data_IF_714587037341
#
_entry.id   IF_714587037341
#
_cell.length_a   1.000
_cell.length_b   1.000
_cell.length_c   1.000
_cell.angle_alpha   90.00
_cell.angle_beta   90.00
_cell.angle_gamma   90.00
#
_symmetry.space_group_name_H-M   'P 1'
#
loop_
_entity.id
_entity.type
_entity.pdbx_description
1 polymer ?
#
# COMPACT_ATOMS: atom_id res chain seq x y z
N UNK A 1 13.81 8.04 16.06
CA UNK A 1 12.69 6.67 16.26
C UNK A 1 11.74 6.57 15.42
N UNK A 2 12.25 5.32 14.83
CA UNK A 2 11.17 4.70 13.70
C UNK A 2 11.38 2.93 14.03
N UNK A 3 9.67 3.31 14.58
CA UNK A 3 8.77 2.12 14.88
C UNK A 3 7.83 2.22 14.19
N UNK A 4 7.55 3.02 13.25
CA UNK A 4 5.59 3.12 12.91
C UNK A 4 5.71 2.24 11.62
N UNK A 5 5.96 1.91 10.92
CA UNK A 5 6.06 0.99 9.36
C UNK A 5 5.84 -0.82 9.47
N UNK A 6 6.30 -0.97 10.57
CA UNK A 6 6.71 -2.69 10.38
C UNK A 6 5.41 -3.22 10.53
N UNK A 7 4.19 -2.62 11.39
CA UNK A 7 3.12 -3.59 12.18
C UNK A 7 1.71 -3.16 10.32
N UNK A 8 1.94 -2.28 9.21
CA UNK A 8 1.55 -2.01 8.61
C UNK A 8 1.81 -2.84 7.81
N UNK A 9 3.18 -3.18 7.36
CA UNK A 9 3.74 -3.84 6.62
C UNK A 9 4.11 -5.25 6.48
N UNK A 10 3.81 -5.37 7.58
CA UNK A 10 2.81 -7.38 8.44
C UNK A 10 1.45 -7.23 7.91
N UNK A 11 0.72 -6.55 8.44
CA UNK A 11 -0.84 -6.27 7.63
C UNK A 11 -0.72 -6.33 6.40
N UNK A 12 0.10 -5.40 5.37
CA UNK A 12 0.34 -5.54 4.12
C UNK A 12 0.63 -7.02 3.83
N UNK A 13 1.76 -7.69 3.95
CA UNK A 13 1.68 -8.90 3.52
C UNK A 13 0.89 -9.97 3.93
N UNK A 14 0.31 -9.85 4.95
CA UNK A 14 -0.64 -10.86 5.64
C UNK A 14 -2.07 -10.72 4.07
N UNK A 15 -2.20 -10.04 4.10
CA UNK A 15 -3.65 -9.49 2.98
C UNK A 15 -3.09 -9.84 1.06
N UNK A 16 -1.95 -9.50 1.35
CA UNK A 16 -1.15 -9.33 -0.56
C UNK A 16 -0.72 -10.85 -0.50
N UNK A 17 -0.13 -11.48 0.32
CA UNK A 17 1.13 -12.09 0.45
C UNK A 17 2.55 -11.56 -0.10
N UNK A 18 3.26 -12.68 -0.09
CA UNK A 18 4.31 -12.69 -0.52
C UNK A 18 5.01 -13.78 -1.95
N UNK A 19 4.82 -13.03 -2.75
CA UNK A 19 5.22 -14.19 -3.50
C UNK A 19 6.23 -14.07 -4.59
N UNK A 20 7.32 -14.41 -4.37
CA UNK A 20 8.59 -14.42 -4.92
C UNK A 20 8.84 -14.72 -6.69
N UNK A 21 7.81 -14.78 -7.61
CA UNK A 21 7.84 -15.46 -8.10
C UNK A 21 6.86 -14.34 -9.41
N UNK A 22 7.10 -14.25 -10.81
CA UNK A 22 6.05 -13.45 -11.43
C UNK A 22 4.56 -14.16 -11.82
N UNK A 23 3.54 -13.60 -11.44
CA UNK A 23 2.11 -14.54 -11.72
C UNK A 23 1.43 -13.21 -12.17
N UNK A 24 -0.33 -13.52 -12.78
CA UNK A 24 -1.09 -12.59 -13.30
C UNK A 24 -2.37 -12.72 -12.15
N UNK A 25 -2.22 -11.12 -11.45
CA UNK A 25 -3.87 -10.97 -10.61
C UNK A 25 -4.78 -11.08 -11.08
N UNK A 26 -6.01 -11.03 -10.20
CA UNK A 26 -7.42 -10.92 -10.25
C UNK A 26 -7.57 -10.39 -11.67
N UNK A 27 -7.10 -9.64 -12.36
CA UNK A 27 -7.63 -8.90 -13.53
C UNK A 27 -6.28 -9.11 -14.66
N UNK A 28 -5.51 -10.19 -14.36
CA UNK A 28 -4.73 -10.58 -15.65
C UNK A 28 -3.49 -10.12 -15.72
N UNK A 29 -3.24 -8.97 -14.61
CA UNK A 29 -1.93 -8.20 -14.81
C UNK A 29 -0.76 -9.15 -14.40
N UNK A 30 0.43 -8.87 -15.09
CA UNK A 30 1.54 -9.41 -14.36
C UNK A 30 2.22 -8.71 -12.87
N UNK A 31 2.37 -9.73 -11.95
CA UNK A 31 2.16 -8.74 -10.59
C UNK A 31 3.66 -10.12 -9.83
N UNK A 32 4.26 -9.31 -9.04
CA UNK A 32 5.03 -10.26 -8.37
C UNK A 32 5.46 -9.56 -6.87
N UNK A 33 6.22 -10.14 -6.07
CA UNK A 33 6.17 -9.54 -4.67
C UNK A 33 5.07 -9.57 -3.95
N UNK A 34 4.83 -8.37 -3.23
CA UNK A 34 3.67 -7.98 -1.96
C UNK A 34 2.59 -7.31 -2.76
N UNK A 35 2.25 -8.08 -4.38
CA UNK A 35 0.97 -7.36 -5.05
C UNK A 35 1.73 -6.09 -5.89
N UNK A 36 3.06 -6.15 -5.95
CA UNK A 36 3.50 -5.09 -7.40
C UNK A 36 3.15 -5.81 -8.48
N UNK A 37 2.30 -4.76 -9.47
CA UNK A 37 1.56 -4.85 -10.55
C UNK A 37 3.20 -4.13 -11.39
N UNK A 38 3.44 -5.55 -12.17
CA UNK A 38 4.72 -4.64 -13.41
C UNK A 38 3.77 -4.42 -14.00
N UNK A 39 3.67 -2.87 -14.82
CA UNK A 39 2.55 -2.85 -16.01
C UNK A 39 3.89 -2.84 -17.64
N UNK A 40 4.83 -2.98 -17.57
CA UNK A 40 5.59 -3.35 -18.67
C UNK A 40 6.85 -3.78 -18.14
N UNK A 41 7.34 -4.67 -19.27
CA UNK A 41 8.45 -5.80 -19.14
C UNK A 41 10.28 -4.80 -18.88
N UNK A 42 10.28 -3.35 -18.63
CA UNK A 42 10.92 -2.61 -18.47
C UNK A 42 10.82 -2.52 -16.87
N UNK A 43 10.04 -2.42 -16.65
CA UNK A 43 9.47 -2.79 -14.41
C UNK A 43 10.40 -3.72 -14.29
N UNK A 44 9.65 -4.83 -15.08
CA UNK A 44 10.57 -6.32 -14.53
C UNK A 44 11.92 -6.62 -14.57
N UNK A 45 12.09 -6.06 -15.76
CA UNK A 45 13.31 -6.03 -15.98
C UNK A 45 14.46 -5.14 -14.76
N UNK A 46 13.74 -4.51 -14.52
CA UNK A 46 14.80 -3.92 -13.73
C UNK A 46 14.95 -4.21 -12.16
N UNK A 47 14.38 -5.66 -11.94
CA UNK A 47 14.13 -6.13 -10.41
C UNK A 47 15.77 -7.08 -10.74
N UNK A 48 16.20 -7.31 -9.63
CA UNK A 48 17.52 -8.33 -9.33
C UNK A 48 16.59 -9.64 -9.17
N UNK A 49 16.10 -10.18 -10.36
CA UNK A 49 15.84 -11.75 -10.26
C UNK A 49 16.92 -12.45 -10.23
N UNK A 50 16.56 -13.87 -9.49
CA UNK A 50 17.67 -15.14 -9.80
C UNK A 50 17.03 -16.40 -9.86
N UNK A 51 17.64 -16.93 -11.35
CA UNK A 51 17.68 -18.29 -11.30
C UNK A 51 17.69 -18.87 -9.82
N UNK A 52 16.79 -20.42 -10.86
CA UNK A 52 16.81 -21.47 -9.17
C UNK A 52 18.13 -21.73 -8.64
N UNK A 53 19.13 -21.69 -9.34
CA UNK A 53 20.67 -21.90 -9.13
C UNK A 53 20.72 -20.28 -8.19
N UNK A 54 19.93 -19.20 -7.82
CA UNK A 54 20.46 -18.60 -6.78
C UNK A 54 21.26 -17.79 -8.00
N UNK A 55 21.55 -17.63 -9.08
CA UNK A 55 22.32 -16.98 -10.09
C UNK A 55 21.48 -15.07 -10.60
N UNK A 56 22.37 -14.50 -10.63
CA UNK A 56 21.85 -13.08 -11.46
C UNK A 56 21.20 -13.39 -12.81
N UNK A 57 19.68 -12.94 -13.10
CA UNK A 57 18.81 -13.45 -13.84
C UNK A 57 20.10 -12.13 -15.15
N UNK A 58 19.70 -12.56 -16.34
CA UNK A 58 20.02 -11.78 -17.20
C UNK A 58 19.10 -10.79 -17.99
N UNK A 59 18.90 -9.57 -18.50
CA UNK A 59 18.37 -8.71 -19.02
C UNK A 59 17.20 -9.96 -19.99
N UNK A 60 18.02 -10.46 -20.41
CA UNK A 60 17.28 -11.47 -22.19
C UNK A 60 16.15 -12.49 -20.95
N UNK A 61 16.77 -13.48 -20.10
CA UNK A 61 15.96 -14.41 -19.13
C UNK A 61 14.67 -13.72 -18.57
N UNK A 62 14.65 -12.57 -18.16
CA UNK A 62 13.68 -11.49 -17.58
C UNK A 62 12.54 -11.14 -18.33
N UNK A 63 12.97 -10.44 -19.69
CA UNK A 63 12.05 -10.23 -20.74
C UNK A 63 11.36 -11.21 -21.47
N UNK A 64 12.37 -12.64 -21.78
CA UNK A 64 11.88 -13.67 -22.21
C UNK A 64 10.55 -14.27 -21.10
N UNK A 65 11.04 -14.62 -19.64
CA UNK A 65 10.04 -14.76 -18.87
C UNK A 65 8.84 -13.68 -18.58
N UNK A 66 9.03 -13.03 -18.54
CA UNK A 66 7.76 -11.74 -18.61
C UNK A 66 7.37 -12.18 -19.81
N UNK A 67 7.13 -12.07 -20.76
CA UNK A 67 6.88 -12.04 -22.32
C UNK A 67 5.92 -13.45 -22.31
N UNK A 68 6.40 -14.42 -21.37
CA UNK A 68 5.89 -15.88 -21.97
C UNK A 68 4.70 -16.02 -20.58
N UNK A 69 4.90 -15.62 -19.32
CA UNK A 69 3.60 -15.60 -18.37
C UNK A 69 2.68 -14.74 -18.56
N UNK A 70 3.07 -13.35 -19.41
CA UNK A 70 1.80 -12.46 -19.57
C UNK A 70 0.75 -13.01 -20.50
N UNK A 71 1.35 -14.12 -21.50
CA UNK A 71 0.45 -14.96 -22.47
C UNK A 71 -0.58 -15.73 -21.74
N UNK A 72 -0.13 -16.10 -20.30
CA UNK A 72 -1.00 -17.51 -19.72
C UNK A 72 -2.28 -16.94 -19.13
N UNK A 73 -3.05 -17.79 -19.09
CA UNK A 73 -4.57 -17.55 -18.75
C UNK A 73 -4.21 -17.11 -17.62
N UNK A 74 -5.42 -15.90 -17.04
CA UNK A 74 -5.49 -15.62 -15.86
C UNK A 74 -6.88 -15.99 -14.71
N UNK A 75 -6.84 -15.55 -13.48
CA UNK A 75 -8.12 -16.37 -12.55
C UNK A 75 -7.21 -17.20 -12.21
N UNK A 76 -6.02 -17.81 -12.39
CA UNK A 76 -5.14 -19.06 -11.60
C UNK A 76 -4.78 -17.98 -10.18
N UNK A 77 -4.71 -19.06 -8.75
CA UNK A 77 -4.09 -18.48 -7.60
C UNK A 77 -2.16 -18.05 -8.29
N UNK A 78 -1.34 -17.15 -7.67
CA UNK A 78 -0.19 -17.04 -7.69
C UNK A 78 0.82 -18.75 -7.87
N UNK A 79 0.58 -19.34 -7.16
CA UNK A 79 1.19 -20.55 -6.79
C UNK A 79 1.08 -21.79 -8.15
N UNK A 80 -0.14 -21.49 -8.87
CA UNK A 80 0.23 -22.46 -9.80
C UNK A 80 0.95 -21.65 -10.70
N UNK A 81 1.44 -20.32 -11.14
CA UNK A 81 1.83 -20.08 -11.92
C UNK A 81 3.62 -20.56 -11.55
N UNK A 82 4.09 -20.21 -10.38
CA UNK A 82 5.69 -21.39 -9.35
C UNK A 82 5.49 -22.59 -10.88
N UNK A 83 4.79 -23.35 -11.53
CA UNK A 83 5.66 -24.08 -12.16
C UNK A 83 6.00 -23.63 -13.68
N UNK A 84 5.47 -22.36 -13.75
CA UNK A 84 5.93 -22.03 -14.85
C UNK A 84 7.26 -20.93 -14.84
N UNK A 85 7.35 -20.86 -13.66
CA UNK A 85 8.68 -19.36 -13.31
C UNK A 85 9.73 -20.45 -13.62
N UNK A 86 11.17 -19.49 -13.79
CA UNK A 86 12.41 -19.96 -13.93
C UNK A 86 13.13 -18.97 -13.35
N UNK A 87 12.88 -17.73 -13.16
CA UNK A 87 12.97 -16.53 -12.00
C UNK A 87 12.16 -16.31 -10.26
N UNK A 88 13.31 -15.95 -9.69
CA UNK A 88 12.52 -15.64 -8.53
C UNK A 88 13.26 -14.35 -7.76
N UNK A 89 12.29 -13.57 -7.38
CA UNK A 89 12.68 -12.55 -6.41
C UNK A 89 13.45 -12.61 -4.57
N UNK A 90 14.36 -12.51 -4.86
CA UNK A 90 14.95 -12.79 -3.49
C UNK A 90 14.11 -12.10 -2.48
N UNK A 91 14.46 -12.91 -1.14
CA UNK A 91 13.28 -12.04 -0.28
C UNK A 91 13.59 -10.87 0.10
N UNK A 92 15.05 -10.80 0.47
CA UNK A 92 15.29 -9.54 0.47
C UNK A 92 15.02 -8.26 -0.38
N UNK A 93 15.16 -8.52 -1.63
CA UNK A 93 14.50 -7.45 -2.47
C UNK A 93 12.98 -7.21 -2.52
N UNK A 94 12.00 -8.07 -2.82
CA UNK A 94 10.64 -8.21 -2.16
C UNK A 94 10.62 -7.02 -1.33
N UNK A 95 11.41 -6.53 0.23
CA UNK A 95 11.17 -5.73 1.08
C UNK A 95 11.76 -4.82 0.30
N UNK A 96 12.76 -4.24 -0.18
CA UNK A 96 13.50 -2.90 -0.98
C UNK A 96 12.33 -2.42 -1.89
N UNK A 97 11.57 -3.39 -2.52
CA UNK A 97 11.00 -2.95 -3.81
C UNK A 97 9.46 -2.54 -2.88
N UNK A 98 9.35 -2.96 -2.27
CA UNK A 98 7.99 -2.70 -1.10
C UNK A 98 8.64 -1.36 -0.78
N UNK A 99 9.31 -1.00 -0.01
CA UNK A 99 10.02 0.24 0.96
C UNK A 99 10.04 1.20 -0.64
N UNK A 100 10.68 1.11 -1.28
CA UNK A 100 10.44 2.11 -2.94
C UNK A 100 9.11 1.96 -3.21
N UNK A 101 8.14 1.43 -3.31
CA UNK A 101 7.03 1.63 -3.78
C UNK A 101 5.76 2.27 -2.71
N UNK A 102 6.03 2.18 -1.33
CA UNK A 102 5.92 2.63 -0.01
C UNK A 102 5.72 4.25 -0.60
N UNK A 103 7.12 4.73 -0.19
CA UNK A 103 7.62 5.79 -1.18
C UNK A 103 7.27 6.70 -1.98
N UNK A 104 7.08 6.06 -2.97
CA UNK A 104 6.30 6.77 -4.24
C UNK A 104 4.90 7.26 -3.95
N UNK A 105 3.94 6.01 -3.59
CA UNK A 105 2.46 6.72 -3.07
C UNK A 105 2.88 7.46 -1.53
N UNK A 106 3.82 7.65 -1.05
CA UNK A 106 3.24 8.74 -0.01
C UNK A 106 3.45 9.71 -0.68
N UNK A 107 4.94 9.88 -1.58
CA UNK A 107 4.87 11.67 -2.69
C UNK A 107 3.75 11.37 -3.04
N UNK A 108 2.81 10.80 -3.78
CA UNK A 108 1.77 10.54 -4.35
C UNK A 108 0.24 10.70 -3.77
N UNK A 109 0.54 10.51 -2.84
CA UNK A 109 -0.73 10.74 -1.77
C UNK A 109 -0.48 12.01 -1.06
N UNK A 110 0.80 12.57 -0.66
CA UNK A 110 0.93 14.15 -0.94
C UNK A 110 0.53 15.28 -1.47
N UNK A 111 0.49 14.59 -3.12
CA UNK A 111 0.04 15.42 -3.77
C UNK A 111 -1.21 15.47 -4.16
N UNK A 112 -2.06 14.19 -3.90
CA UNK A 112 -3.78 14.50 -3.51
C UNK A 112 -4.23 15.27 -2.25
N UNK A 113 -3.28 14.82 -1.48
CA UNK A 113 -4.09 15.20 0.13
C UNK A 113 -3.26 16.65 1.05
N UNK A 114 -3.02 17.43 0.08
CA UNK A 114 -2.83 18.88 0.76
C UNK A 114 -3.63 20.22 1.08
N UNK A 115 -3.23 21.10 1.20
CA UNK A 115 -3.78 22.13 1.55
C UNK A 115 -4.67 22.76 0.24
N UNK A 116 -4.10 22.98 -0.91
CA UNK A 116 -3.90 23.34 -2.39
C UNK A 116 -5.32 22.75 -2.91
N UNK A 117 -5.08 21.35 -2.18
CA UNK A 117 -6.86 20.57 -2.63
C UNK A 117 -7.99 20.80 -1.55
N UNK A 118 -7.91 21.74 -0.63
CA UNK A 118 -9.04 21.80 -0.07
C UNK A 118 -8.84 20.80 1.49
N UNK A 119 -7.62 20.31 1.61
CA UNK A 119 -7.49 19.48 2.86
C UNK A 119 -7.22 20.09 4.20
N UNK A 120 -7.40 20.56 5.31
CA UNK A 120 -7.27 20.88 6.56
C UNK A 120 -5.74 20.83 6.85
N UNK A 121 -4.89 19.42 6.26
CA UNK A 121 -3.40 19.25 6.72
C UNK A 121 -3.06 18.63 5.72
N UNK A 122 -1.36 18.67 5.20
CA UNK A 122 -0.51 17.98 4.62
C UNK A 122 -0.73 16.54 4.61
N UNK A 123 -0.78 15.63 3.68
CA UNK A 123 -0.60 14.72 4.03
C UNK A 123 0.57 13.46 5.37
N UNK A 124 1.59 14.45 5.10
CA UNK A 124 2.57 13.94 6.29
C UNK A 124 2.19 14.13 7.49
N UNK A 125 1.63 15.41 7.80
CA UNK A 125 0.74 15.77 9.01
C UNK A 125 -0.37 14.84 9.44
N UNK A 126 -1.04 14.41 9.05
CA UNK A 126 -2.07 13.23 9.10
C UNK A 126 -1.59 12.00 10.14
N UNK A 127 -2.90 11.41 10.77
CA UNK A 127 -2.58 11.09 12.03
C UNK A 127 -2.15 9.51 11.67
N UNK A 128 -1.41 9.15 11.93
CA UNK A 128 -0.15 7.86 11.46
C UNK A 128 -1.47 7.00 10.88
N UNK A 129 -2.60 6.32 11.80
CA UNK A 129 -3.57 5.50 10.83
C UNK A 129 -3.88 5.85 9.85
N UNK A 130 -4.47 7.10 9.63
CA UNK A 130 -5.48 7.41 8.34
C UNK A 130 -4.31 7.50 7.37
N UNK A 131 -2.80 8.01 7.43
CA UNK A 131 -1.91 7.73 6.54
C UNK A 131 -2.15 6.18 6.42
N UNK A 132 -1.95 5.17 7.16
CA UNK A 132 -2.03 3.60 6.86
C UNK A 132 -3.07 3.59 6.09
N UNK A 133 -4.22 3.88 6.46
CA UNK A 133 -5.54 3.11 5.78
C UNK A 133 -5.22 4.25 4.12
N UNK A 134 -4.94 5.11 3.90
CA UNK A 134 -4.82 5.33 3.01
C UNK A 134 -3.95 4.81 1.63
N UNK A 135 -2.54 4.44 2.88
CA UNK A 135 -1.55 3.61 1.67
C UNK A 135 -2.18 2.32 1.55
N UNK A 136 -3.01 1.86 2.35
CA UNK A 136 -3.48 0.33 2.02
C UNK A 136 -5.03 0.22 0.99
N UNK A 137 -5.28 1.81 0.87
CA UNK A 137 -6.48 2.06 -0.43
C UNK A 137 -5.70 2.55 -1.91
N UNK A 138 -4.48 3.33 -1.70
CA UNK A 138 -3.51 3.79 -2.82
C UNK A 138 -2.77 2.56 -3.42
N UNK A 139 -2.37 1.64 -2.55
CA UNK A 139 -2.05 0.02 -2.60
C UNK A 139 -3.17 -0.51 -3.32
N UNK A 140 -4.10 -0.38 -3.40
CA UNK A 140 -5.00 -1.49 -3.76
C UNK A 140 -5.77 -0.36 -5.31
N UNK A 141 -5.64 0.44 -5.02
CA UNK A 141 -6.87 0.94 -5.87
C UNK A 141 -5.44 2.00 -7.34
N UNK A 142 -4.22 2.19 -7.08
CA UNK A 142 -3.64 3.65 -7.44
C UNK A 142 -4.27 4.91 -6.94
N UNK A 143 -3.26 5.57 -7.52
CA UNK A 143 -3.39 7.36 -7.02
C UNK A 143 -4.01 7.69 -7.77
N UNK A 144 -4.43 7.86 -9.19
CA UNK A 144 -5.43 8.13 -9.81
C UNK A 144 -6.70 7.95 -9.55
N UNK A 145 -6.70 6.32 -9.09
CA UNK A 145 -8.37 6.04 -9.32
C UNK A 145 -8.71 6.57 -7.87
N UNK A 146 -8.12 5.89 -6.31
CA UNK A 146 -8.39 6.79 -5.25
C UNK A 146 -8.36 9.00 -5.17
N UNK A 147 -7.99 9.61 -5.86
CA UNK A 147 -7.36 11.00 -6.27
C UNK A 147 -9.70 11.14 -6.83
N UNK A 148 -9.43 10.31 -7.81
CA UNK A 148 -10.54 10.85 -8.76
C UNK A 148 -12.36 10.25 -8.23
N UNK A 149 -12.43 8.52 -8.06
CA UNK A 149 -13.53 8.30 -7.77
C UNK A 149 -13.90 8.09 -6.48
N UNK A 150 -13.15 8.92 -4.91
CA UNK A 150 -13.42 8.67 -3.87
C UNK A 150 -14.01 9.94 -3.35
N UNK A 151 -14.95 10.67 -3.87
CA UNK A 151 -15.75 11.96 -3.42
C UNK A 151 -16.00 11.94 -1.74
N UNK A 152 -16.74 10.90 -1.42
CA UNK A 152 -17.02 10.72 -0.42
C UNK A 152 -15.92 10.51 0.40
N UNK A 153 -15.12 9.77 0.89
CA UNK A 153 -14.33 9.65 1.63
C UNK A 153 -13.21 11.07 1.64
N UNK A 154 -12.88 11.94 0.82
CA UNK A 154 -12.80 12.67 0.55
C UNK A 154 -12.92 14.21 1.16
N UNK A 155 -14.20 14.07 1.09
CA UNK A 155 -15.28 15.02 1.83
C UNK A 155 -14.68 14.48 3.47
N UNK A 156 -15.04 13.12 3.56
CA UNK A 156 -14.94 13.08 4.94
C UNK A 156 -13.42 13.70 5.61
N UNK A 157 -12.49 13.41 5.07
CA UNK A 157 -10.93 13.54 5.44
C UNK A 157 -10.52 15.13 5.19
N UNK A 158 -11.29 15.55 4.56
CA UNK A 158 -11.58 17.01 4.44
C UNK A 158 -12.24 17.69 5.60
N UNK A 159 -13.31 16.94 6.34
CA UNK A 159 -13.85 17.45 7.57
C UNK A 159 -12.95 17.22 9.00
N UNK A 160 -12.21 16.14 8.43
CA UNK A 160 -11.39 15.41 9.55
C UNK A 160 -12.63 14.28 9.97
N UNK A 161 -13.64 13.86 9.53
CA UNK A 161 -14.77 13.05 10.05
C UNK A 161 -14.21 11.79 9.78
N UNK A 162 -13.38 10.82 10.66
CA UNK A 162 -13.03 9.95 10.39
C UNK A 162 -13.76 8.42 10.53
N UNK A 163 -14.59 8.88 11.45
CA UNK A 163 -16.28 7.65 11.20
C UNK A 163 -16.77 7.74 10.65
N UNK A 164 -17.13 8.64 9.36
CA UNK A 164 -17.23 8.88 7.94
C UNK A 164 -16.40 7.90 6.98
N UNK A 165 -15.05 8.49 7.02
CA UNK A 165 -14.19 8.46 6.40
C UNK A 165 -14.37 6.52 6.31
N UNK A 166 -14.49 5.73 7.61
CA UNK A 166 -14.04 4.69 7.85
C UNK A 166 -15.58 3.89 7.12
N UNK A 167 -16.49 4.54 6.96
CA UNK A 167 -17.36 4.07 6.34
C UNK A 167 -17.17 3.65 4.36
N UNK A 168 -16.74 5.06 4.44
CA UNK A 168 -16.53 5.80 3.03
C UNK A 168 -15.16 4.80 2.26
N UNK A 169 -14.59 3.90 2.94
CA UNK A 169 -13.06 3.17 2.69
C UNK A 169 -13.56 2.10 1.82
N UNK A 170 -14.82 1.61 1.89
CA UNK A 170 -14.80 0.28 1.74
C UNK A 170 -14.88 -0.12 0.35
N UNK A 171 -13.80 -0.77 -0.10
CA UNK A 171 -13.69 -1.32 -1.54
C UNK A 171 -14.40 -3.27 -1.90
N UNK A 172 -15.29 -2.88 -3.43
CA UNK A 172 -15.42 -3.99 -3.29
C UNK A 172 -15.48 -5.48 -3.88
N UNK A 173 -14.22 -5.18 -3.78
CA UNK A 173 -13.65 -6.48 -4.70
C UNK A 173 -12.20 -6.85 -3.79
N UNK A 174 -12.70 -6.37 -2.59
CA UNK A 174 -11.34 -6.75 -1.57
C UNK A 174 -11.94 -7.69 -0.18
N UNK A 175 -11.17 -8.36 0.52
CA UNK A 175 -11.45 -9.04 1.39
C UNK A 175 -12.21 -8.49 2.41
N UNK A 176 -13.08 -8.96 2.99
CA UNK A 176 -13.85 -8.32 4.14
C UNK A 176 -13.04 -8.10 5.88
N UNK A 177 -12.42 -8.28 5.80
CA UNK A 177 -11.38 -8.25 6.91
C UNK A 177 -10.50 -7.26 6.26
N UNK A 178 -9.81 -7.15 5.50
CA UNK A 178 -9.07 -6.03 4.63
C UNK A 178 -9.45 -4.90 4.34
N UNK A 179 -10.73 -4.80 4.25
CA UNK A 179 -11.83 -3.54 4.71
C UNK A 179 -12.22 -3.18 5.54
N UNK A 180 -12.47 -4.11 6.69
CA UNK A 180 -12.68 -3.72 8.36
C UNK A 180 -11.31 -3.06 8.36
N UNK A 181 -10.06 -3.64 8.40
CA UNK A 181 -8.96 -3.57 8.83
C UNK A 181 -8.86 -1.69 8.60
N UNK A 182 -8.94 -1.41 7.29
CA UNK A 182 -8.94 -0.03 6.80
C UNK A 182 -9.42 1.10 7.40
N UNK A 183 -10.38 0.48 7.63
CA UNK A 183 -11.81 1.24 8.46
C UNK A 183 -11.54 1.28 9.89
N UNK A 184 -10.60 0.42 10.59
CA UNK A 184 -10.56 0.50 11.98
C UNK A 184 -9.33 1.78 11.62
N UNK A 185 -8.17 1.65 11.32
CA UNK A 185 -7.30 2.50 11.25
C UNK A 185 -7.55 4.17 11.03
N UNK A 186 -9.20 4.30 10.46
CA UNK A 186 -9.44 5.61 10.12
C UNK A 186 -10.33 5.34 11.43
N UNK A 187 -11.27 4.77 12.15
CA UNK A 187 -11.24 5.11 13.63
C UNK A 187 -10.71 5.57 14.54
N UNK A 188 -9.25 4.75 14.84
CA UNK A 188 -8.31 4.75 15.53
C UNK A 188 -7.93 6.31 15.58
N UNK A 189 -7.77 6.86 14.49
CA UNK A 189 -7.32 8.58 14.36
C UNK A 189 -8.52 9.34 15.18
N UNK A 190 -9.33 9.04 15.61
CA UNK A 190 -10.47 9.94 16.65
C UNK A 190 -9.90 9.57 18.12
N UNK A 191 -9.38 8.50 18.33
CA UNK A 191 -8.95 8.13 19.83
C UNK A 191 -7.49 8.57 20.28
N UNK A 192 -6.60 8.87 18.89
CA UNK A 192 -5.33 9.70 19.37
C UNK A 192 -5.68 11.04 19.57
N UNK A 193 -6.69 11.79 19.06
CA UNK A 193 -6.63 13.30 19.00
C UNK A 193 -7.10 13.65 20.13
N UNK A 194 -7.97 12.37 21.18
CA UNK A 194 -8.40 13.07 22.60
C UNK A 194 -7.17 12.95 23.03
N UNK A 195 -6.15 11.87 23.19
CA UNK A 195 -5.46 11.81 24.08
C UNK A 195 -4.23 12.90 24.06
N UNK A 196 -4.23 13.14 23.09
CA UNK A 196 -3.06 14.75 22.81
C UNK A 196 -3.51 15.55 23.28
N UNK A 197 -5.01 15.89 23.24
CA UNK A 197 -5.53 17.05 23.45
C UNK A 197 -5.70 16.80 25.29
N UNK A 198 -5.71 15.66 25.85
CA UNK A 198 -5.73 16.10 27.53
C UNK A 198 -4.39 16.10 27.97
N UNK A 199 -3.65 15.39 27.14
CA UNK A 199 -2.28 15.62 27.61
C UNK A 199 -1.88 17.17 27.79
N UNK A 200 -1.92 17.74 26.63
CA UNK A 200 -1.99 19.18 26.23
C UNK A 200 -2.68 20.10 27.14
N UNK A 201 -3.66 19.93 27.50
CA UNK A 201 -4.50 20.63 28.70
C UNK A 201 -3.80 19.64 29.75
N UNK A 202 -3.10 18.98 30.24
CA UNK A 202 -2.51 18.68 31.61
C UNK A 202 -0.86 19.55 31.76
N UNK A 203 -0.54 19.76 30.88
CA UNK A 203 0.85 20.36 30.40
C UNK A 203 0.87 21.79 31.11
N UNK A 204 -0.65 22.34 30.04
CA UNK A 204 -0.81 23.66 30.38
C UNK A 204 -1.38 23.88 31.82
N UNK A 205 -2.21 23.38 32.75
CA UNK A 205 -2.46 23.88 33.48
C UNK A 205 -1.75 23.69 34.74
N UNK A 206 -0.25 22.51 34.20
CA UNK A 206 0.58 22.44 35.51
C UNK A 206 1.82 24.34 35.22
N UNK A 207 1.81 24.64 33.85
CA UNK A 207 2.57 25.29 33.55
C UNK A 207 2.17 26.74 33.91
N UNK A 208 0.40 26.75 33.51
CA UNK A 208 -0.07 27.88 34.51
C UNK A 208 0.01 27.91 35.85
N UNK A 209 0.12 27.27 36.72
CA UNK A 209 0.49 27.32 37.73
C UNK A 209 1.44 28.06 38.60
N UNK A 210 1.67 28.31 38.06
CA UNK A 210 3.16 29.78 38.83
C UNK A 210 2.41 31.37 39.02
#
# INVERSE_FOLDING_TARGET
>A
MAPKNSDFIATLKQFEGQINHLYLDSRGNPTIGIGFMMANVDQFCALLMHTKQHQPATNKQKRDEYLRLSQLPSGYKAQWYKAHCLLYLPEQQCDIVLHHHLGQFERELAVIFNRKNGFKQEFHSLPNPVKSALLDMVFNLGSHHLANHWPKLHHAIKQQDWQRAAKECHRKHIQTERNKQTAQWFKSAASDTRSYSWVKWLVRKILNRK
#
